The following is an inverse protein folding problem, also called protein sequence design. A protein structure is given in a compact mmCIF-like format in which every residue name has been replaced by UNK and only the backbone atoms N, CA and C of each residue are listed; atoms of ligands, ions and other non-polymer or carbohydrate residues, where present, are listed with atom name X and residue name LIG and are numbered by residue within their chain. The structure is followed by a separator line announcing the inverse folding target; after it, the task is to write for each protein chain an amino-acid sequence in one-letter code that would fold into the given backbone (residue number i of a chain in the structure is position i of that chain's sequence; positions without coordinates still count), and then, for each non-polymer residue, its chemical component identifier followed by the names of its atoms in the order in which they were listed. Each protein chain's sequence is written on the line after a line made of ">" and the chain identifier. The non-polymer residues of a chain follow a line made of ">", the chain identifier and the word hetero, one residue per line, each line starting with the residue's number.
data_IF_559180099792
#
_entry.id   IF_559180099792
#
_cell.length_a   1.000
_cell.length_b   1.000
_cell.length_c   1.000
_cell.angle_alpha   90.00
_cell.angle_beta   90.00
_cell.angle_gamma   90.00
#
_symmetry.space_group_name_H-M   'P 1'
#
loop_
_entity.id
_entity.type
_entity.pdbx_description
1 polymer ?
#
# COMPACT_ATOMS: atom_id res chain seq x y z
N UNK A 1 44.39 -52.73 -8.05
CA UNK A 1 45.48 -51.90 -7.96
C UNK A 1 45.73 -50.51 -7.82
N UNK A 2 45.88 -49.85 -6.35
CA UNK A 2 47.39 -49.10 -6.24
C UNK A 2 47.68 -48.59 -7.52
N UNK A 3 48.12 -47.64 -7.70
CA UNK A 3 48.89 -46.69 -6.58
C UNK A 3 48.18 -45.06 -7.15
N UNK A 4 47.62 -43.61 -6.56
CA UNK A 4 48.77 -43.29 -5.19
C UNK A 4 49.40 -42.00 -5.97
N UNK A 5 49.25 -40.60 -5.71
CA UNK A 5 50.17 -39.77 -5.34
C UNK A 5 50.87 -39.47 -6.67
N UNK A 6 50.99 -37.63 -7.05
CA UNK A 6 51.51 -36.84 -6.44
C UNK A 6 51.59 -35.57 -6.56
N UNK A 7 51.38 -34.44 -5.65
CA UNK A 7 52.47 -32.83 -5.53
C UNK A 7 53.39 -33.17 -5.33
N UNK A 8 54.29 -32.72 -5.71
CA UNK A 8 54.75 -31.11 -5.08
C UNK A 8 54.90 -30.15 -6.37
N UNK A 9 55.79 -28.94 -6.13
CA UNK A 9 56.12 -28.18 -4.72
C UNK A 9 56.04 -26.35 -4.87
N UNK A 10 55.56 -25.45 -4.31
CA UNK A 10 57.04 -25.12 -3.23
C UNK A 10 57.91 -24.01 -3.68
N UNK A 11 57.75 -22.95 -2.98
CA UNK A 11 58.76 -21.84 -2.90
C UNK A 11 58.44 -20.66 -3.48
N UNK A 12 58.71 -19.34 -2.44
CA UNK A 12 59.41 -19.15 -1.21
C UNK A 12 59.20 -17.95 -0.58
N UNK A 13 58.46 -17.75 0.11
CA UNK A 13 59.05 -16.77 1.54
C UNK A 13 59.43 -15.24 0.78
N UNK A 14 58.75 -14.26 1.63
CA UNK A 14 59.09 -12.38 1.45
C UNK A 14 58.28 -12.19 2.71
N UNK A 15 58.99 -12.21 4.04
CA UNK A 15 58.58 -11.48 5.18
C UNK A 15 59.17 -10.22 5.09
N UNK A 16 57.85 -9.58 5.68
CA UNK A 16 58.29 -7.95 6.33
C UNK A 16 57.12 -7.51 7.36
N UNK A 17 57.63 -7.24 8.48
CA UNK A 17 56.81 -7.21 9.75
C UNK A 17 56.92 -5.76 9.73
N UNK A 18 55.95 -4.68 10.26
CA UNK A 18 56.07 -3.79 10.92
C UNK A 18 55.49 -3.49 12.24
N UNK A 19 55.67 -3.05 13.13
CA UNK A 19 55.12 -2.95 14.45
C UNK A 19 54.85 -2.14 14.70
N UNK A 20 53.56 -1.09 15.39
CA UNK A 20 52.82 -0.81 16.27
C UNK A 20 51.65 -0.81 16.30
N UNK A 21 51.00 -0.36 16.99
CA UNK A 21 51.14 0.00 18.87
C UNK A 21 50.32 0.18 19.68
N UNK A 22 50.13 -0.06 21.38
CA UNK A 22 49.22 -0.56 22.16
C UNK A 22 48.18 0.82 22.37
N UNK A 23 47.19 0.71 21.98
CA UNK A 23 45.94 1.86 22.33
C UNK A 23 45.56 1.73 23.99
N UNK A 24 46.24 2.94 23.96
CA UNK A 24 46.24 3.31 25.47
C UNK A 24 44.90 4.24 26.04
N UNK A 25 44.47 3.98 27.22
CA UNK A 25 43.30 4.24 27.93
C UNK A 25 43.57 5.91 28.28
N UNK A 26 43.99 7.09 27.43
CA UNK A 26 43.10 8.25 28.19
C UNK A 26 42.78 9.62 27.00
N UNK A 27 42.30 9.78 27.34
CA UNK A 27 41.83 11.22 27.21
C UNK A 27 40.41 11.81 27.76
N UNK A 28 40.87 12.62 28.97
CA UNK A 28 39.30 13.36 29.66
C UNK A 28 39.58 14.47 29.61
N UNK A 29 38.78 15.20 28.46
CA UNK A 29 38.59 16.41 27.54
C UNK A 29 36.94 16.31 27.66
N UNK A 30 36.43 17.61 28.37
CA UNK A 30 35.32 17.91 29.06
C UNK A 30 34.27 17.79 27.64
N UNK A 31 33.27 16.84 27.46
CA UNK A 31 32.34 17.54 26.65
C UNK A 31 31.08 18.43 27.58
N UNK A 32 31.74 19.64 27.15
CA UNK A 32 30.65 21.13 27.64
C UNK A 32 29.46 20.80 26.89
N UNK A 33 28.62 20.68 27.80
CA UNK A 33 27.06 21.22 27.49
C UNK A 33 26.99 22.15 27.32
N UNK A 34 27.07 22.49 25.29
CA UNK A 34 25.88 23.76 24.84
C UNK A 34 24.73 23.49 24.67
N UNK A 35 23.95 24.35 25.81
CA UNK A 35 22.58 24.39 25.87
C UNK A 35 22.09 23.93 24.25
N UNK A 36 21.30 23.01 24.28
CA UNK A 36 19.87 23.37 23.10
C UNK A 36 19.08 24.51 23.65
N UNK A 37 19.06 25.22 22.32
CA UNK A 37 18.36 26.19 22.16
C UNK A 37 16.76 26.29 22.25
N UNK A 38 16.83 26.44 23.17
CA UNK A 38 14.82 26.18 23.04
C UNK A 38 14.28 27.36 22.95
N UNK A 39 13.99 27.19 21.34
CA UNK A 39 13.12 28.13 20.96
C UNK A 39 12.27 28.21 21.82
N UNK A 40 11.60 29.56 22.46
CA UNK A 40 10.27 29.71 23.32
C UNK A 40 9.36 30.13 21.57
N UNK A 41 8.05 29.21 21.91
CA UNK A 41 7.20 29.44 21.57
C UNK A 41 6.23 30.73 21.63
N UNK A 42 6.71 31.78 21.30
CA UNK A 42 5.91 33.27 22.17
C UNK A 42 4.78 33.40 21.42
N UNK A 43 4.09 33.13 21.99
CA UNK A 43 2.23 33.51 22.18
C UNK A 43 2.05 34.24 21.91
N UNK A 44 2.21 35.20 20.72
CA UNK A 44 1.98 36.75 20.83
C UNK A 44 1.23 36.89 19.70
N UNK A 45 -0.19 37.53 19.30
CA UNK A 45 -0.86 37.86 18.69
C UNK A 45 -1.39 37.41 16.70
N UNK A 46 -2.35 37.20 17.17
CA UNK A 46 -3.28 37.45 16.12
C UNK A 46 -4.01 38.73 15.81
N UNK A 47 -2.84 39.30 14.57
CA UNK A 47 -2.71 40.46 14.28
C UNK A 47 -3.41 40.84 12.93
N UNK A 48 -4.40 41.69 12.98
CA UNK A 48 -5.26 41.32 11.38
C UNK A 48 -4.90 42.67 10.71
N UNK A 49 -3.53 42.77 9.99
CA UNK A 49 -3.41 43.89 9.75
C UNK A 49 -1.66 43.86 8.53
N UNK A 50 -2.36 43.43 7.45
CA UNK A 50 -1.21 43.57 6.08
C UNK A 50 0.42 42.59 6.57
N UNK A 51 0.09 41.01 6.43
CA UNK A 51 1.29 40.69 5.40
C UNK A 51 1.13 40.22 3.83
N UNK A 52 1.59 41.53 3.45
CA UNK A 52 1.33 41.32 1.57
C UNK A 52 3.29 40.89 1.87
N UNK A 53 3.66 40.38 0.83
CA UNK A 53 4.77 40.04 0.19
C UNK A 53 6.11 39.85 0.86
N UNK A 54 6.34 38.42 1.35
CA UNK A 54 7.27 37.92 0.92
C UNK A 54 6.73 35.97 0.90
N UNK A 55 5.83 36.00 -0.56
CA UNK A 55 5.45 34.50 -0.96
C UNK A 55 6.64 34.34 -2.17
N UNK A 56 7.63 33.41 -2.36
CA UNK A 56 8.19 33.05 -3.45
C UNK A 56 7.27 32.53 -4.50
N UNK A 57 7.71 32.44 -6.08
CA UNK A 57 6.75 31.70 -6.47
C UNK A 57 6.84 30.13 -6.42
N UNK A 58 7.64 29.71 -5.82
CA UNK A 58 7.91 28.32 -5.77
C UNK A 58 6.80 27.50 -4.68
N UNK A 59 6.02 28.71 -4.26
CA UNK A 59 4.75 28.24 -3.23
C UNK A 59 3.77 28.29 -3.76
N UNK A 60 3.33 28.78 -4.91
CA UNK A 60 2.39 28.90 -6.13
C UNK A 60 2.50 27.53 -6.83
N UNK A 61 3.85 27.57 -7.50
CA UNK A 61 4.08 26.14 -8.12
C UNK A 61 3.67 24.95 -7.28
N UNK A 62 4.43 25.22 -5.94
CA UNK A 62 3.81 23.94 -5.29
C UNK A 62 2.32 23.84 -4.86
N UNK A 63 1.23 24.89 -4.25
CA UNK A 63 0.39 24.34 -4.06
C UNK A 63 -0.78 24.18 -6.04
N UNK A 64 0.08 24.85 -6.76
CA UNK A 64 -0.16 24.06 -8.45
C UNK A 64 -0.30 22.62 -8.68
N UNK A 65 1.17 21.92 -7.99
CA UNK A 65 1.34 20.61 -7.89
C UNK A 65 0.35 19.62 -7.55
N UNK A 66 -0.19 20.12 -5.94
CA UNK A 66 -1.28 19.62 -5.72
C UNK A 66 -2.63 19.65 -5.95
N UNK A 67 -2.74 20.78 -7.04
CA UNK A 67 -4.06 21.11 -7.50
C UNK A 67 -4.30 20.34 -8.33
N UNK A 68 -3.81 19.36 -8.92
CA UNK A 68 -4.05 18.24 -10.36
C UNK A 68 -4.32 17.03 -9.90
N UNK A 69 -4.31 17.07 -8.18
CA UNK A 69 -4.27 15.66 -7.61
C UNK A 69 -5.97 15.44 -7.40
N UNK A 70 -6.97 14.36 -7.93
CA UNK A 70 -8.35 14.88 -7.97
C UNK A 70 -8.61 14.38 -6.11
N UNK A 71 -7.28 13.60 -5.82
CA UNK A 71 -7.91 12.97 -4.45
C UNK A 71 -6.09 13.63 -3.92
N UNK A 72 -6.43 13.86 -2.03
CA UNK A 72 -5.13 13.56 -1.49
C UNK A 72 -3.82 11.70 -1.60
N UNK A 73 -3.22 11.83 -2.30
CA UNK A 73 -2.33 10.62 -2.58
C UNK A 73 -3.00 9.51 -3.91
N UNK A 74 -3.58 10.14 -4.48
CA UNK A 74 -4.11 9.63 -5.90
C UNK A 74 -3.20 10.52 -6.82
N UNK A 75 -1.96 9.88 -7.14
CA UNK A 75 -1.22 10.20 -8.29
C UNK A 75 -1.79 10.60 -9.82
N UNK A 76 -1.61 11.39 -10.23
CA UNK A 76 -2.20 11.28 -12.12
C UNK A 76 -1.73 10.41 -12.44
N UNK A 77 -1.08 9.07 -12.68
CA UNK A 77 -0.71 8.31 -13.09
C UNK A 77 -1.15 6.70 -12.63
N UNK A 78 -2.19 7.20 -11.03
CA UNK A 78 -2.61 6.17 -10.86
C UNK A 78 -4.18 5.73 -11.43
N UNK A 79 -4.70 7.08 -11.89
CA UNK A 79 -6.15 7.60 -12.18
C UNK A 79 -6.22 6.73 -13.62
N UNK A 80 -7.07 5.67 -13.72
CA UNK A 80 -7.34 4.97 -15.15
C UNK A 80 -6.21 4.30 -15.34
N UNK A 81 -5.39 3.31 -14.91
CA UNK A 81 -4.33 2.93 -15.42
C UNK A 81 -4.56 1.36 -15.44
N UNK A 82 -5.86 0.91 -15.18
CA UNK A 82 -6.52 -0.79 -14.92
C UNK A 82 -6.31 -1.17 -13.96
N UNK A 83 -5.68 -0.44 -12.48
CA UNK A 83 -5.99 -1.14 -11.50
C UNK A 83 -7.04 -0.03 -10.66
N UNK A 84 -7.88 -0.62 -9.82
CA UNK A 84 -8.29 -0.02 -8.80
C UNK A 84 -7.67 0.51 -7.68
N UNK A 85 -7.60 2.11 -7.29
CA UNK A 85 -6.12 2.19 -6.55
C UNK A 85 -6.69 2.85 -5.28
N UNK A 86 -6.40 2.22 -3.88
CA UNK A 86 -7.04 2.94 -3.49
C UNK A 86 -6.93 4.18 -2.53
N UNK A 87 -6.14 4.91 -2.75
CA UNK A 87 -6.41 6.35 -2.96
C UNK A 87 -7.35 6.85 -4.13
N UNK A 88 -7.04 6.74 -4.97
CA UNK A 88 -8.33 7.05 -6.11
C UNK A 88 -9.51 6.48 -5.98
N UNK A 89 -10.09 5.64 -5.16
CA UNK A 89 -11.17 5.28 -5.30
C UNK A 89 -11.92 6.10 -4.41
N UNK A 90 -12.42 7.00 -4.74
CA UNK A 90 -13.68 8.24 -4.62
C UNK A 90 -14.32 9.47 -5.66
N UNK A 91 -14.97 9.87 -5.29
CA UNK A 91 -15.82 10.19 -6.66
C UNK A 91 -15.29 11.55 -7.36
N UNK A 92 -14.51 12.26 -6.35
CA UNK A 92 -13.54 13.17 -6.78
C UNK A 92 -12.81 12.55 -8.48
N UNK A 93 -12.30 11.36 -8.56
CA UNK A 93 -11.40 10.34 -8.94
C UNK A 93 -12.03 10.18 -10.13
N UNK A 94 -13.55 10.26 -10.36
CA UNK A 94 -14.87 9.75 -10.98
C UNK A 94 -14.03 8.10 -10.71
N UNK A 95 -14.17 7.25 -9.49
CA UNK A 95 -13.89 5.94 -9.25
C UNK A 95 -13.03 5.82 -9.73
N UNK A 96 -11.65 6.54 -9.79
CA UNK A 96 -10.30 5.97 -10.57
C UNK A 96 -10.44 5.51 -12.02
N UNK A 97 -10.95 7.02 -12.77
CA UNK A 97 -11.75 6.86 -14.04
C UNK A 97 -12.59 5.74 -14.18
N UNK A 98 -13.03 5.04 -13.63
CA UNK A 98 -13.81 3.84 -13.26
C UNK A 98 -13.48 2.39 -13.22
N UNK A 99 -11.96 2.38 -12.81
CA UNK A 99 -11.43 1.10 -12.78
C UNK A 99 -11.96 0.36 -11.41
N UNK A 100 -12.77 1.38 -10.45
CA UNK A 100 -13.14 1.19 -9.34
C UNK A 100 -14.56 1.22 -9.32
N UNK A 101 -15.28 -0.25 -9.36
CA UNK A 101 -16.47 -0.60 -9.30
C UNK A 101 -17.24 -0.11 -8.58
N UNK A 102 -18.30 0.87 -8.73
CA UNK A 102 -19.07 1.62 -7.69
C UNK A 102 -20.34 1.88 -8.46
N UNK A 103 -21.67 1.96 -7.78
CA UNK A 103 -22.66 2.28 -8.08
C UNK A 103 -23.67 0.76 -9.07
N UNK A 104 -23.45 -0.03 -8.69
CA UNK A 104 -23.69 -1.59 -9.46
C UNK A 104 -24.70 -1.97 -8.20
N UNK A 105 -25.70 -2.91 -9.37
CA UNK A 105 -26.14 -3.50 -8.16
C UNK A 105 -26.18 -4.44 -7.27
N UNK A 106 -26.53 -4.27 -6.19
CA UNK A 106 -25.93 -5.68 -4.92
C UNK A 106 -26.09 -6.65 -5.18
N UNK A 107 -26.50 -7.47 -6.81
CA UNK A 107 -27.21 -8.87 -7.08
C UNK A 107 -26.55 -9.22 -7.60
N UNK A 108 -25.95 -10.71 -8.46
CA UNK A 108 -25.33 -10.97 -9.44
C UNK A 108 -25.95 -11.81 -10.03
N UNK A 109 -25.36 -12.40 -11.35
CA UNK A 109 -26.25 -13.68 -12.67
C UNK A 109 -25.63 -14.99 -12.32
N UNK A 110 -24.17 -14.81 -12.13
CA UNK A 110 -23.80 -16.47 -12.47
C UNK A 110 -24.38 -16.89 -10.71
N UNK A 111 -24.11 -18.48 -11.24
CA UNK A 111 -24.52 -19.20 -9.94
C UNK A 111 -23.42 -19.15 -8.83
N UNK A 112 -22.18 -18.63 -8.74
CA UNK A 112 -20.90 -18.51 -8.25
C UNK A 112 -20.90 -17.03 -7.79
N UNK A 113 -21.72 -16.18 -7.99
CA UNK A 113 -21.47 -14.31 -8.00
C UNK A 113 -19.64 -14.04 -8.49
N UNK A 114 -19.23 -14.75 -9.36
CA UNK A 114 -18.07 -14.27 -10.14
C UNK A 114 -18.36 -13.15 -10.95
N UNK A 115 -19.68 -12.62 -11.14
CA UNK A 115 -19.79 -11.32 -11.92
C UNK A 115 -20.54 -10.46 -11.10
N UNK A 116 -20.15 -10.69 -9.41
CA UNK A 116 -20.97 -9.52 -8.75
C UNK A 116 -19.76 -7.99 -8.18
N UNK A 117 -20.24 -7.12 -8.63
CA UNK A 117 -19.81 -6.06 -8.63
C UNK A 117 -20.10 -4.89 -7.42
N UNK A 118 -21.47 -5.25 -7.11
CA UNK A 118 -21.67 -4.65 -5.72
C UNK A 118 -21.21 -4.22 -4.83
N UNK A 119 -21.70 -2.95 -3.33
CA UNK A 119 -20.52 -2.83 -2.64
C UNK A 119 -20.38 -3.14 -1.20
N UNK A 120 -21.15 -4.51 -1.25
CA UNK A 120 -21.27 -5.35 0.31
C UNK A 120 -19.44 -5.56 0.70
N UNK A 121 -19.38 -4.79 1.67
CA UNK A 121 -18.00 -5.12 2.51
C UNK A 121 -17.98 -5.52 3.99
N UNK A 122 -18.75 -6.65 4.13
CA UNK A 122 -19.00 -6.94 5.32
C UNK A 122 -19.64 -8.73 5.15
N UNK A 123 -18.47 -9.81 5.99
CA UNK A 123 -19.46 -10.85 5.80
C UNK A 123 -20.95 -11.50 6.31
N UNK A 124 -20.80 -13.19 6.50
CA UNK A 124 -22.34 -13.07 7.08
C UNK A 124 -22.35 -12.81 8.83
N UNK A 125 -20.74 -13.01 9.37
CA UNK A 125 -20.93 -13.03 10.61
C UNK A 125 -20.83 -11.46 11.14
N UNK A 126 -21.17 -10.72 9.99
CA UNK A 126 -21.21 -8.92 10.11
C UNK A 126 -19.57 -8.46 10.26
N UNK A 127 -18.31 -9.41 9.98
CA UNK A 127 -16.55 -9.06 9.74
C UNK A 127 -16.86 -7.83 8.63
N UNK A 128 -16.25 -6.96 9.25
CA UNK A 128 -15.35 -6.10 7.71
C UNK A 128 -14.51 -6.64 7.11
N UNK A 129 -14.59 -6.70 5.79
CA UNK A 129 -13.78 -7.14 4.72
C UNK A 129 -12.50 -6.56 4.75
N UNK A 130 -11.42 -7.40 4.88
CA UNK A 130 -10.10 -6.84 4.55
C UNK A 130 -9.68 -6.25 2.63
N UNK A 131 -9.53 -5.27 2.27
CA UNK A 131 -9.26 -4.59 1.40
C UNK A 131 -8.41 -5.44 0.43
N UNK A 132 -8.64 -6.33 -0.97
CA UNK A 132 -8.36 -6.82 -1.97
C UNK A 132 -6.43 -6.17 -2.06
N UNK A 133 -6.01 -4.62 -2.28
CA UNK A 133 -4.77 -4.41 -2.04
C UNK A 133 -3.97 -4.67 -0.98
N UNK A 134 -4.90 -5.30 0.10
CA UNK A 134 -3.75 -4.83 1.50
C UNK A 134 -3.15 -6.67 1.57
N UNK A 135 -2.08 -7.09 2.33
CA UNK A 135 -2.14 -8.50 2.28
C UNK A 135 -1.91 -8.33 4.28
N UNK A 136 -2.67 -7.66 4.71
CA UNK A 136 -2.62 -7.75 6.25
C UNK A 136 -4.09 -7.51 6.74
N UNK A 137 -4.54 -8.07 8.20
CA UNK A 137 -4.11 -9.46 8.67
C UNK A 137 -3.84 -10.71 8.24
N UNK A 138 -4.49 -10.88 6.92
CA UNK A 138 -4.96 -12.14 6.01
C UNK A 138 -3.72 -12.16 4.86
N UNK A 139 -2.52 -13.04 4.97
CA UNK A 139 -1.88 -12.50 3.36
C UNK A 139 -2.92 -13.52 2.54
N UNK A 140 -2.72 -13.35 1.16
CA UNK A 140 -3.31 -13.83 -0.07
C UNK A 140 -2.36 -13.73 -1.48
N UNK A 141 -3.02 -14.72 -2.55
CA UNK A 141 -2.35 -14.62 -3.94
C UNK A 141 -3.35 -13.87 -4.31
N UNK A 142 -4.33 -13.41 -4.11
CA UNK A 142 -5.74 -12.62 -4.84
C UNK A 142 -5.50 -11.23 -5.11
N UNK A 143 -4.80 -10.61 -6.19
CA UNK A 143 -4.33 -9.67 -6.18
C UNK A 143 -5.02 -9.28 -7.78
N UNK A 144 -5.17 -7.96 -8.41
CA UNK A 144 -5.71 -7.71 -9.73
C UNK A 144 -4.65 -7.85 -10.66
N UNK A 145 -3.13 -8.04 -10.49
CA UNK A 145 -2.49 -8.59 -11.64
C UNK A 145 -2.63 -10.09 -11.53
N UNK A 146 -2.85 -11.06 -10.84
CA UNK A 146 -3.14 -12.74 -10.49
C UNK A 146 -4.69 -12.68 -11.43
N UNK A 147 -5.53 -11.84 -11.28
CA UNK A 147 -6.80 -12.22 -11.07
C UNK A 147 -7.59 -10.76 -11.78
N UNK A 148 -7.62 -10.05 -13.16
CA UNK A 148 -7.49 -9.08 -13.40
C UNK A 148 -8.69 -8.70 -13.71
N UNK A 149 -9.74 -9.61 -14.10
CA UNK A 149 -11.01 -9.50 -14.19
C UNK A 149 -11.96 -9.51 -13.45
N UNK A 150 -11.28 -9.81 -11.92
CA UNK A 150 -12.32 -10.57 -10.77
C UNK A 150 -12.74 -9.06 -9.68
N UNK A 151 -12.35 -7.26 -10.57
CA UNK A 151 -12.83 -6.32 -10.28
C UNK A 151 -12.07 -6.40 -8.41
N UNK A 152 -11.31 -6.71 -8.44
CA UNK A 152 -10.10 -6.54 -7.18
C UNK A 152 -9.40 -4.95 -7.20
N UNK A 153 -9.07 -4.37 -5.94
CA UNK A 153 -7.81 -3.74 -5.95
C UNK A 153 -8.03 -2.94 -4.71
N UNK A 154 -8.32 -1.54 -4.17
CA UNK A 154 -8.32 -0.50 -3.60
C UNK A 154 -9.83 -0.11 -2.62
N UNK A 155 -10.19 -1.54 -2.91
CA UNK A 155 -11.56 -1.61 -1.92
C UNK A 155 -11.55 -2.60 -1.39
N UNK A 156 -12.25 -3.30 -0.13
CA UNK A 156 -12.87 -4.17 0.54
C UNK A 156 -13.93 -5.23 0.13
N UNK A 157 -15.17 -4.61 -0.81
CA UNK A 157 -15.88 -5.12 -1.13
C UNK A 157 -15.97 -6.79 -1.73
N UNK A 158 -16.79 -7.84 -1.08
CA UNK A 158 -16.82 -8.39 -1.59
C UNK A 158 -16.63 -9.32 -3.47
N UNK A 159 -15.97 -10.17 -3.49
CA UNK A 159 -15.61 -10.68 -5.09
C UNK A 159 -15.55 -12.16 -4.59
N UNK A 160 -15.24 -12.94 -5.82
CA UNK A 160 -15.07 -14.20 -6.13
C UNK A 160 -14.10 -14.52 -7.32
N UNK A 161 -12.75 -14.34 -7.04
CA UNK A 161 -11.84 -14.26 -8.17
C UNK A 161 -11.37 -15.52 -8.37
N UNK A 162 -11.70 -16.87 -7.45
CA UNK A 162 -11.28 -18.37 -8.11
C UNK A 162 -12.14 -19.33 -8.11
N UNK A 163 -13.63 -18.90 -8.12
CA UNK A 163 -14.42 -19.84 -8.37
C UNK A 163 -15.14 -20.55 -6.97
N UNK A 164 -15.25 -19.75 -5.97
CA UNK A 164 -16.11 -20.29 -4.38
C UNK A 164 -17.16 -20.52 -4.92
N UNK A 165 -18.14 -21.08 -4.19
CA UNK A 165 -19.85 -21.09 -4.24
C UNK A 165 -20.36 -19.72 -4.43
N UNK A 166 -19.78 -18.59 -4.20
CA UNK A 166 -20.62 -17.34 -3.58
C UNK A 166 -19.06 -16.35 -3.24
N UNK A 167 -19.92 -14.76 -3.50
CA UNK A 167 -18.79 -14.10 -3.32
C UNK A 167 -18.06 -13.49 -1.75
N UNK A 168 -16.92 -13.81 -1.91
CA UNK A 168 -16.48 -13.57 -0.58
C UNK A 168 -14.88 -12.53 -0.18
N UNK A 169 -14.26 -12.82 0.60
CA UNK A 169 -13.85 -11.63 1.11
C UNK A 169 -12.76 -11.92 1.80
N UNK A 170 -11.13 -11.89 1.74
CA UNK A 170 -9.61 -11.90 2.57
C UNK A 170 -9.73 -12.43 3.82
N UNK A 171 -10.72 -12.10 4.69
CA UNK A 171 -10.65 -12.97 5.84
C UNK A 171 -11.45 -13.82 5.66
N UNK A 172 -10.83 -14.57 5.06
CA UNK A 172 -11.54 -16.53 4.82
C UNK A 172 -12.86 -16.93 5.16
N UNK A 173 -13.43 -15.42 5.18
CA UNK A 173 -15.03 -15.60 5.13
C UNK A 173 -16.28 -15.60 4.59
N UNK A 174 -17.39 -16.04 4.22
CA UNK A 174 -18.59 -15.64 3.31
C UNK A 174 -19.02 -14.47 3.34
N UNK A 175 -19.66 -13.74 2.27
CA UNK A 175 -19.74 -12.39 2.79
C UNK A 175 -21.32 -12.59 2.25
N UNK A 176 -21.92 -11.30 2.89
CA UNK A 176 -23.14 -11.22 2.86
C UNK A 176 -24.07 -10.81 1.56
N UNK A 177 -22.72 -10.59 0.47
CA UNK A 177 -23.32 -9.93 -0.84
C UNK A 177 -24.64 -10.72 -1.08
N UNK A 178 -25.56 -9.92 -1.57
CA UNK A 178 -27.41 -10.25 -2.06
C UNK A 178 -27.14 -11.60 -2.92
N UNK A 179 -28.23 -12.39 -3.21
CA UNK A 179 -27.92 -13.73 -4.04
C UNK A 179 -28.16 -13.42 -5.46
N UNK A 180 -28.72 -14.68 -6.14
CA UNK A 180 -28.91 -14.22 -7.29
C UNK A 180 -30.48 -13.58 -7.44
N UNK A 181 -30.32 -12.48 -8.73
CA UNK A 181 -31.53 -11.40 -8.44
C UNK A 181 -32.67 -12.30 -9.10
N UNK A 182 -33.73 -12.39 -7.38
CA UNK A 182 -35.17 -13.42 -7.95
C UNK A 182 -36.07 -12.93 -8.75
N UNK A 183 -35.74 -12.90 -10.16
CA UNK A 183 -36.34 -13.12 -10.87
C UNK A 183 -37.45 -13.87 -11.07
N UNK A 184 -38.29 -13.74 -10.58
CA UNK A 184 -39.60 -14.57 -10.23
C UNK A 184 -39.35 -16.26 -9.72
N UNK A 185 -38.68 -15.93 -8.39
CA UNK A 185 -39.01 -16.99 -7.52
C UNK A 185 -39.10 -18.29 -7.79
N UNK A 186 -38.03 -19.12 -8.58
CA UNK A 186 -37.41 -20.16 -8.66
C UNK A 186 -35.76 -19.97 -8.70
N UNK A 187 -35.21 -20.71 -7.81
CA UNK A 187 -33.84 -20.95 -7.46
C UNK A 187 -33.80 -22.41 -8.48
N UNK A 188 -32.75 -22.14 -9.57
CA UNK A 188 -31.90 -22.69 -10.30
C UNK A 188 -31.24 -23.78 -9.50
N UNK A 189 -31.36 -24.96 -9.46
CA UNK A 189 -30.38 -26.31 -8.60
C UNK A 189 -29.19 -26.34 -9.88
#
# INVERSE_FOLDING_TARGET
>A
MRRLRTLPWLALLGVLRVAAGDASLDDSTAVTESATPAYAIDDAAYGSDGLERYIDESYYELQSFWSNYCAQGCDPSYVGDGECDETCNNEECDWDENDCFHGYGECYTLSDGSDYRGEVSTTEDGVTCQYWSRLWPHTHDKTVYNYPKAGLGGHNFCRNPDGEAKPWCSSSSSCSAAGPRLTEGRLLS
#
